data_IF_259978296325
#
_entry.id   IF_259978296325
#
_cell.length_a   1.000
_cell.length_b   1.000
_cell.length_c   1.000
_cell.angle_alpha   90.00
_cell.angle_beta   90.00
_cell.angle_gamma   90.00
#
_symmetry.space_group_name_H-M   'P 1'
#
loop_
_entity.id
_entity.type
_entity.pdbx_description
1 polymer ?
#
# COMPACT_ATOMS: atom_id res chain seq x y z
N UNK A 1 12.01 9.85 10.81
CA UNK A 1 11.03 9.69 9.39
C UNK A 1 10.50 8.24 9.99
N UNK A 2 9.26 8.52 10.15
CA UNK A 2 7.83 7.33 10.32
C UNK A 2 7.53 6.26 9.61
N UNK A 3 7.89 5.33 9.18
CA UNK A 3 7.43 3.91 8.31
C UNK A 3 6.52 3.29 8.55
N UNK A 4 5.31 3.07 7.75
CA UNK A 4 4.76 1.54 7.82
C UNK A 4 4.14 0.98 6.48
N UNK A 5 3.84 -0.16 6.80
CA UNK A 5 3.71 -0.88 5.28
C UNK A 5 2.19 -0.75 4.96
N UNK A 6 2.19 -1.03 3.55
CA UNK A 6 0.85 -0.59 3.04
C UNK A 6 0.60 -1.92 2.11
N UNK A 7 -0.70 -2.28 2.03
CA UNK A 7 -1.03 -3.49 1.70
C UNK A 7 -2.06 -3.13 0.30
N UNK A 8 -1.84 -4.56 -0.48
CA UNK A 8 -2.80 -4.29 -1.75
C UNK A 8 -4.42 -4.28 -2.17
N UNK A 9 -4.88 -4.01 -0.77
CA UNK A 9 -6.11 -3.88 -0.64
C UNK A 9 -6.85 -2.38 -0.99
N UNK A 10 -8.22 -2.69 -1.21
CA UNK A 10 -9.09 -1.32 -1.63
C UNK A 10 -8.99 -0.20 -0.56
N UNK A 11 -8.09 1.03 -1.38
CA UNK A 11 -7.72 2.11 -0.25
C UNK A 11 -9.91 2.97 0.30
N UNK A 12 -10.48 3.20 1.26
CA UNK A 12 -11.50 3.81 1.92
C UNK A 12 -11.52 4.23 3.07
N UNK A 13 -12.65 4.35 3.81
CA UNK A 13 -12.74 4.85 5.09
C UNK A 13 -14.10 3.53 5.94
N UNK A 14 -13.50 3.58 6.97
CA UNK A 14 -14.45 2.90 7.78
C UNK A 14 -15.30 3.97 8.71
N UNK A 15 -16.61 4.19 9.05
CA UNK A 15 -17.34 5.10 9.71
C UNK A 15 -18.19 4.87 10.38
N UNK A 16 -17.46 4.98 11.98
CA UNK A 16 -18.45 4.41 13.08
C UNK A 16 -19.50 5.82 13.38
N UNK A 17 -20.43 5.63 13.39
CA UNK A 17 -21.17 6.70 13.43
C UNK A 17 -22.83 6.17 14.21
N UNK A 18 -23.88 7.22 14.16
CA UNK A 18 -24.84 6.70 14.60
C UNK A 18 -25.87 6.88 13.33
N UNK A 19 -27.05 6.26 12.84
CA UNK A 19 -28.00 6.25 12.31
C UNK A 19 -29.76 6.46 13.03
N UNK A 20 -30.43 6.74 13.10
CA UNK A 20 -31.41 7.59 13.90
C UNK A 20 -31.22 6.83 14.84
N UNK A 21 -30.33 7.21 16.06
CA UNK A 21 -29.42 6.76 17.00
C UNK A 21 -29.33 5.06 17.50
N UNK A 22 -28.99 4.56 16.41
CA UNK A 22 -28.37 2.89 16.20
C UNK A 22 -26.81 3.50 15.73
N UNK A 23 -26.41 2.96 16.62
CA UNK A 23 -25.02 2.20 16.05
C UNK A 23 -24.41 1.98 14.86
N UNK A 24 -23.37 2.60 13.77
CA UNK A 24 -23.68 1.60 12.50
C UNK A 24 -22.25 1.67 11.96
N UNK A 25 -22.02 0.83 10.96
CA UNK A 25 -20.19 0.98 10.40
C UNK A 25 -20.25 1.36 8.87
N UNK A 26 -19.65 1.89 8.54
CA UNK A 26 -19.98 2.09 7.13
C UNK A 26 -18.62 1.76 6.30
N UNK A 27 -18.98 1.21 5.26
CA UNK A 27 -17.63 1.35 4.27
C UNK A 27 -17.71 2.37 3.40
N UNK A 28 -17.08 3.51 2.74
CA UNK A 28 -17.20 4.36 2.25
C UNK A 28 -15.45 4.19 1.14
N UNK A 29 -16.14 4.51 0.06
CA UNK A 29 -14.99 5.38 -1.13
C UNK A 29 -15.36 6.02 -1.66
N UNK A 30 -14.84 6.40 -2.77
CA UNK A 30 -15.51 7.53 -3.87
C UNK A 30 -16.40 6.66 -4.50
N UNK A 31 -16.99 5.15 -4.89
CA UNK A 31 -17.73 4.88 -5.66
C UNK A 31 -19.00 3.95 -4.81
N UNK A 32 -18.76 4.20 -3.81
CA UNK A 32 -19.69 2.59 -2.60
C UNK A 32 -19.71 3.50 -1.52
N UNK A 33 -20.52 3.27 -1.01
CA UNK A 33 -21.09 3.33 0.27
C UNK A 33 -22.27 2.05 1.06
N UNK A 34 -21.38 1.56 1.92
CA UNK A 34 -22.60 -0.01 2.61
C UNK A 34 -21.95 -0.14 3.73
N UNK A 35 -23.26 -0.67 4.84
CA UNK A 35 -23.05 -1.13 5.73
C UNK A 35 -21.90 -2.42 6.10
N UNK A 36 -21.40 -1.91 6.48
CA UNK A 36 -20.75 -3.49 7.52
C UNK A 36 -20.86 -3.92 9.04
N UNK A 37 -21.40 -4.94 9.23
CA UNK A 37 -21.42 -6.02 10.23
C UNK A 37 -20.19 -5.98 10.92
N UNK A 38 -20.34 -5.45 12.33
CA UNK A 38 -18.82 -5.80 12.85
C UNK A 38 -19.50 -6.13 14.49
N UNK A 39 -18.61 -6.43 15.45
CA UNK A 39 -19.00 -6.22 16.91
C UNK A 39 -17.85 -5.16 17.01
N UNK A 40 -18.30 -4.13 17.73
CA UNK A 40 -17.59 -2.87 18.38
C UNK A 40 -18.11 -2.20 19.77
N UNK A 41 -17.45 -2.02 20.50
CA UNK A 41 -17.90 -1.08 21.36
C UNK A 41 -18.76 0.16 21.19
N UNK A 42 -19.86 0.66 21.40
CA UNK A 42 -20.51 1.82 21.28
C UNK A 42 -19.84 3.28 21.48
N UNK A 43 -18.70 3.10 22.30
CA UNK A 43 -18.06 4.39 22.64
C UNK A 43 -16.94 4.51 21.43
N UNK A 44 -17.26 4.35 20.25
CA UNK A 44 -16.54 4.64 19.13
C UNK A 44 -17.17 4.99 17.89
N UNK A 45 -18.66 4.47 18.33
CA UNK A 45 -19.28 5.24 17.36
C UNK A 45 -20.26 7.05 17.06
N UNK A 46 -19.64 7.75 17.71
CA UNK A 46 -19.66 9.27 18.22
C UNK A 46 -19.40 9.80 16.61
N UNK A 47 -19.08 9.20 15.77
CA UNK A 47 -18.48 9.75 14.31
C UNK A 47 -16.93 9.85 14.23
N UNK A 48 -17.07 8.88 14.39
CA UNK A 48 -15.25 7.95 14.36
C UNK A 48 -14.46 7.74 12.80
N UNK A 49 -13.50 8.03 12.37
CA UNK A 49 -13.38 7.90 10.79
C UNK A 49 -11.87 7.27 11.02
N UNK A 50 -11.81 6.16 9.80
CA UNK A 50 -10.77 5.86 10.07
C UNK A 50 -10.63 5.55 8.76
N UNK A 51 -9.16 5.39 7.98
CA UNK A 51 -8.65 5.22 7.03
C UNK A 51 -7.90 3.89 7.34
N UNK A 52 -9.06 3.17 6.17
CA UNK A 52 -8.84 1.39 6.08
C UNK A 52 -8.40 1.10 4.60
N UNK A 53 -7.77 -0.16 4.17
CA UNK A 53 -7.56 -0.96 3.08
C UNK A 53 -8.57 -2.41 3.21
N UNK A 54 -9.25 -2.50 2.47
CA UNK A 54 -10.46 -3.58 2.59
C UNK A 54 -9.29 -4.65 1.49
N UNK A 55 -9.32 -5.89 2.19
CA UNK A 55 -8.48 -6.65 2.23
C UNK A 55 -9.19 -7.80 1.12
N UNK A 56 -10.82 -8.30 1.66
CA UNK A 56 -11.63 -9.02 1.22
C UNK A 56 -13.49 -8.65 1.82
N UNK A 57 -13.84 -9.20 1.96
CA UNK A 57 -15.24 -8.85 2.11
C UNK A 57 -15.65 -8.33 3.73
N UNK A 58 -14.58 -8.94 4.27
CA UNK A 58 -14.95 -8.94 5.71
C UNK A 58 -13.43 -8.82 6.70
N UNK A 59 -12.25 -8.52 5.73
CA UNK A 59 -11.62 -7.76 6.40
C UNK A 59 -10.93 -6.66 5.77
N UNK A 60 -10.51 -6.14 7.15
CA UNK A 60 -10.34 -4.32 6.68
C UNK A 60 -8.78 -4.18 7.43
N UNK A 61 -7.85 -3.43 7.03
CA UNK A 61 -6.71 -3.15 7.51
C UNK A 61 -6.76 -1.56 7.69
N UNK A 62 -6.81 -1.33 9.24
CA UNK A 62 -6.44 0.36 9.65
C UNK A 62 -5.55 1.18 9.55
N UNK A 63 -5.25 1.49 8.91
CA UNK A 63 -3.93 2.39 8.14
C UNK A 63 -3.85 4.05 9.51
N UNK A 64 -4.98 4.46 9.43
CA UNK A 64 -5.10 5.95 10.23
C UNK A 64 -6.24 5.99 10.48
N UNK A 65 -6.33 7.31 11.55
CA UNK A 65 -7.65 7.53 12.66
C UNK A 65 -7.73 9.11 12.15
N UNK A 66 -8.70 9.82 11.44
CA UNK A 66 -8.82 10.83 11.26
C UNK A 66 -9.43 11.78 11.85
N UNK A 67 -10.78 11.34 12.64
CA UNK A 67 -11.55 11.51 13.33
C UNK A 67 -11.88 10.77 14.69
N UNK A 68 -11.85 11.38 15.88
CA UNK A 68 -12.25 10.08 17.28
C UNK A 68 -12.93 10.70 17.42
N UNK A 69 -14.63 10.18 17.60
CA UNK A 69 -15.85 10.94 18.21
C UNK A 69 -15.70 12.26 18.55
N UNK A 70 -16.54 12.90 16.92
CA UNK A 70 -16.18 14.12 16.27
C UNK A 70 -14.98 14.92 16.32
N UNK A 71 -14.22 14.23 17.16
CA UNK A 71 -12.64 15.29 16.96
C UNK A 71 -11.65 14.90 16.30
N UNK A 72 -11.10 15.74 15.75
CA UNK A 72 -10.52 16.33 14.74
C UNK A 72 -9.05 15.73 14.69
N UNK A 73 -8.57 14.60 14.73
CA UNK A 73 -7.07 14.38 15.39
C UNK A 73 -6.18 14.93 14.50
N UNK A 74 -6.23 14.88 13.57
CA UNK A 74 -5.04 14.88 12.04
C UNK A 74 -5.06 16.05 12.10
N UNK A 75 -5.27 16.84 12.95
CA UNK A 75 -5.20 18.54 12.85
C UNK A 75 -4.23 18.83 14.25
N UNK A 76 -4.22 17.86 15.07
CA UNK A 76 -3.34 17.60 16.38
C UNK A 76 -2.69 16.98 16.76
N UNK A 77 -2.09 15.61 15.98
CA UNK A 77 -1.31 14.66 16.43
C UNK A 77 -0.53 14.58 14.80
N UNK A 78 1.03 14.19 15.19
CA UNK A 78 1.66 13.27 14.34
C UNK A 78 0.78 12.24 13.83
N UNK A 79 1.03 11.56 12.57
CA UNK A 79 1.28 9.92 12.35
C UNK A 79 1.40 9.32 13.25
N UNK A 80 2.51 9.16 13.48
CA UNK A 80 2.99 8.45 14.88
C UNK A 80 2.34 8.19 16.13
N UNK A 81 1.48 9.25 16.75
CA UNK A 81 0.63 9.42 17.45
C UNK A 81 -0.01 8.48 17.17
N UNK A 82 -1.15 9.09 16.24
CA UNK A 82 -2.29 8.77 15.46
C UNK A 82 -1.86 6.91 15.40
N UNK A 83 -0.83 6.33 14.90
CA UNK A 83 -0.55 5.08 14.65
C UNK A 83 -0.46 3.83 16.48
N UNK A 84 0.12 4.60 16.78
CA UNK A 84 0.30 4.27 18.43
C UNK A 84 -0.87 4.09 19.22
N UNK A 85 -1.80 4.98 19.20
CA UNK A 85 -3.28 5.28 19.54
C UNK A 85 -4.09 3.94 19.19
N UNK A 86 -4.19 3.98 18.03
CA UNK A 86 -5.16 2.81 17.24
C UNK A 86 -4.13 1.97 17.03
N UNK A 87 -3.16 0.68 17.51
CA UNK A 87 -2.55 -0.34 18.11
C UNK A 87 -3.18 -0.19 19.45
N UNK A 88 -3.23 0.39 20.54
CA UNK A 88 -4.07 0.14 21.81
C UNK A 88 -5.71 0.36 21.56
N UNK A 89 -6.19 1.01 20.85
CA UNK A 89 -7.86 1.13 20.57
C UNK A 89 -8.28 -0.01 20.05
N UNK A 90 -7.46 -0.68 18.74
CA UNK A 90 -8.43 -1.61 17.89
C UNK A 90 -8.43 -2.75 18.74
N UNK A 91 -7.83 -3.41 19.61
CA UNK A 91 -8.05 -4.19 20.69
C UNK A 91 -8.73 -3.89 21.86
N UNK A 92 -8.91 -2.78 22.08
CA UNK A 92 -9.68 -2.56 23.38
C UNK A 92 -11.23 -2.31 23.05
N UNK A 93 -11.62 -2.29 21.49
CA UNK A 93 -12.96 -1.47 21.31
C UNK A 93 -13.42 -2.24 20.07
N UNK A 94 -12.74 -3.16 19.27
CA UNK A 94 -13.29 -3.96 18.37
C UNK A 94 -12.91 -4.94 18.31
N UNK A 95 -14.04 -6.12 18.21
CA UNK A 95 -14.10 -7.27 17.91
C UNK A 95 -14.10 -8.13 17.10
N UNK A 96 -13.30 -9.38 17.07
CA UNK A 96 -13.35 -10.23 15.63
C UNK A 96 -13.84 -11.51 15.76
N UNK A 97 -15.21 -11.47 15.64
CA UNK A 97 -15.79 -12.85 15.88
C UNK A 97 -15.71 -13.41 14.30
N UNK A 98 -16.02 -14.58 14.21
CA UNK A 98 -16.05 -14.83 12.79
C UNK A 98 -16.59 -15.30 11.54
N UNK A 99 -17.65 -14.34 12.27
CA UNK A 99 -18.65 -14.06 10.97
C UNK A 99 -19.02 -12.70 10.58
N UNK A 100 -18.08 -12.42 11.69
CA UNK A 100 -18.38 -10.30 11.46
C UNK A 100 -17.11 -9.76 10.66
N UNK A 101 -16.88 -8.68 10.50
CA UNK A 101 -15.91 -7.59 9.86
C UNK A 101 -14.91 -7.92 11.13
N UNK A 102 -13.63 -8.17 10.34
CA UNK A 102 -12.40 -7.85 11.27
C UNK A 102 -11.52 -6.83 10.80
N UNK A 103 -11.03 -6.42 12.07
CA UNK A 103 -10.25 -4.84 11.69
C UNK A 103 -8.84 -5.23 12.46
N UNK A 104 -7.98 -4.84 11.27
CA UNK A 104 -6.50 -5.44 11.89
C UNK A 104 -5.50 -4.25 11.78
N UNK A 105 -4.65 -3.92 12.84
CA UNK A 105 -3.86 -2.36 12.74
C UNK A 105 -2.40 -3.01 12.13
N UNK A 106 -2.18 -2.20 11.39
CA UNK A 106 -0.69 -2.54 10.81
C UNK A 106 0.46 -3.13 11.30
N UNK A 107 0.27 -2.80 12.25
CA UNK A 107 1.80 -3.82 13.44
C UNK A 107 1.39 -4.76 13.23
N UNK A 108 0.30 -5.46 12.91
CA UNK A 108 -0.12 -6.94 13.46
C UNK A 108 -0.10 -7.64 11.85
N UNK A 109 -0.37 -7.16 10.65
CA UNK A 109 0.36 -7.70 9.63
C UNK A 109 1.20 -8.76 9.35
N UNK A 110 1.11 -10.22 9.49
CA UNK A 110 1.54 -11.92 8.55
C UNK A 110 1.89 -11.51 7.68
N UNK A 111 2.41 -12.41 6.99
CA UNK A 111 2.77 -12.97 5.47
C UNK A 111 2.00 -13.20 4.74
N UNK A 112 0.30 -13.25 5.33
CA UNK A 112 -0.53 -13.19 4.34
C UNK A 112 -1.12 -12.12 3.57
N UNK A 113 -0.40 -11.05 3.74
CA UNK A 113 -0.97 -9.54 3.51
C UNK A 113 -0.14 -9.27 2.60
N UNK A 114 -0.66 -9.32 1.24
CA UNK A 114 0.58 -8.76 0.15
C UNK A 114 1.02 -7.18 0.54
N UNK A 115 1.86 -6.93 0.62
CA UNK A 115 2.08 -5.50 0.64
C UNK A 115 2.54 -4.75 -0.65
N UNK A 116 2.11 -3.47 -1.12
CA UNK A 116 2.47 -2.65 -2.30
C UNK A 116 3.50 -1.96 -2.68
N UNK A 117 4.10 -1.78 -1.19
CA UNK A 117 5.02 -0.25 -0.44
C UNK A 117 4.33 -0.49 0.95
N UNK A 118 5.63 1.03 0.98
CA UNK A 118 5.43 1.57 2.52
C UNK A 118 5.16 3.12 2.27
N UNK A 119 4.89 3.64 3.31
CA UNK A 119 4.27 4.96 3.34
C UNK A 119 5.42 5.69 4.32
N UNK A 120 5.90 6.45 4.03
CA UNK A 120 6.95 7.72 5.08
C UNK A 120 6.56 8.60 5.54
N UNK A 121 6.15 8.86 6.98
CA UNK A 121 5.53 9.95 7.70
C UNK A 121 7.01 10.83 8.13
N UNK A 122 6.80 12.15 8.01
CA UNK A 122 7.45 13.26 8.80
C UNK A 122 6.94 13.25 10.61
N UNK A 123 7.78 13.83 11.09
CA UNK A 123 7.47 13.98 12.52
C UNK A 123 6.71 15.27 12.80
N UNK A 124 5.95 15.94 11.84
CA UNK A 124 5.46 16.55 11.95
C UNK A 124 3.68 16.40 12.08
N UNK A 125 3.00 17.69 12.33
CA UNK A 125 1.87 17.44 12.74
C UNK A 125 1.10 18.06 11.41
N UNK A 126 0.11 17.23 10.68
CA UNK A 126 -0.56 17.20 9.13
C UNK A 126 0.67 17.05 7.93
N UNK A 127 1.55 16.82 8.01
CA UNK A 127 2.45 16.84 7.32
C UNK A 127 2.26 15.08 6.35
N UNK A 128 2.36 15.37 5.01
CA UNK A 128 1.71 14.16 3.73
C UNK A 128 3.14 13.06 4.30
N UNK A 129 2.55 11.87 4.20
CA UNK A 129 3.19 10.84 3.63
C UNK A 129 3.80 10.41 2.53
N UNK A 130 4.63 9.94 2.07
CA UNK A 130 5.73 9.74 0.88
C UNK A 130 5.30 8.05 0.81
N UNK A 131 5.03 7.76 -0.26
CA UNK A 131 4.39 6.17 -0.77
C UNK A 131 6.04 6.22 -1.78
N UNK A 132 6.37 4.74 -0.98
CA UNK A 132 7.77 4.29 -1.70
C UNK A 132 7.24 2.83 -2.04
N UNK A 133 6.75 2.54 -3.39
CA UNK A 133 6.58 1.17 -3.74
C UNK A 133 7.64 -0.11 -3.01
N UNK A 134 7.23 -1.15 -2.54
CA UNK A 134 7.89 -2.08 -2.38
C UNK A 134 8.69 -2.89 -3.74
N UNK A 135 9.64 -2.20 -4.08
CA UNK A 135 10.57 -2.81 -5.13
C UNK A 135 10.12 -4.20 -5.35
N UNK A 136 8.96 -4.04 -6.63
CA UNK A 136 8.73 -5.30 -6.79
C UNK A 136 9.79 -6.20 -7.46
N UNK A 137 9.67 -7.80 -6.96
CA UNK A 137 10.06 -8.67 -7.23
C UNK A 137 10.79 -8.76 -8.75
N UNK A 138 11.14 -7.83 -9.35
CA UNK A 138 11.65 -7.27 -11.29
C UNK A 138 13.23 -6.35 -11.13
N UNK A 139 13.49 -6.32 -9.62
CA UNK A 139 14.74 -6.05 -10.21
C UNK A 139 15.70 -7.00 -10.06
N UNK A 140 16.10 -7.21 -11.34
CA UNK A 140 16.68 -8.19 -12.23
C UNK A 140 18.30 -7.46 -12.49
N UNK A 141 19.18 -7.91 -11.88
CA UNK A 141 20.62 -8.16 -12.98
C UNK A 141 20.68 -8.34 -14.13
N UNK A 142 21.25 -7.60 -15.23
CA UNK A 142 20.85 -7.39 -16.49
C UNK A 142 22.47 -7.38 -16.95
N UNK A 143 22.96 -8.22 -17.93
CA UNK A 143 24.13 -8.14 -18.58
C UNK A 143 24.38 -7.77 -19.86
N UNK A 144 25.01 -6.73 -20.30
CA UNK A 144 25.38 -6.36 -21.77
C UNK A 144 26.15 -7.59 -22.40
N UNK A 145 25.44 -7.86 -23.20
CA UNK A 145 26.22 -8.25 -24.07
C UNK A 145 27.44 -8.36 -24.90
N UNK A 146 28.37 -8.69 -26.01
CA UNK A 146 29.04 -8.32 -26.80
C UNK A 146 28.30 -7.82 -27.86
N UNK A 147 27.18 -8.22 -27.92
CA UNK A 147 25.91 -7.64 -29.45
C UNK A 147 25.45 -5.91 -29.02
N UNK A 148 25.74 -5.04 -29.81
CA UNK A 148 24.54 -4.26 -28.87
C UNK A 148 23.45 -4.09 -28.94
N UNK A 149 22.71 -3.80 -28.10
CA UNK A 149 21.09 -3.71 -27.53
C UNK A 149 20.49 -5.02 -27.20
N UNK A 150 21.61 -6.14 -26.84
CA UNK A 150 21.43 -7.34 -26.76
C UNK A 150 21.59 -7.40 -25.09
N UNK A 151 21.30 -7.35 -24.78
CA UNK A 151 20.81 -7.79 -22.91
C UNK A 151 20.63 -9.32 -22.63
N UNK A 152 21.36 -9.80 -21.11
CA UNK A 152 20.52 -11.45 -20.61
C UNK A 152 20.32 -10.74 -19.13
N UNK A 153 19.87 -11.43 -18.72
CA UNK A 153 19.50 -11.51 -17.60
C UNK A 153 19.78 -12.72 -16.42
N UNK A 154 20.69 -12.13 -15.39
CA UNK A 154 21.84 -13.07 -14.87
C UNK A 154 21.21 -13.74 -13.92
N UNK A 155 21.70 -15.15 -13.64
CA UNK A 155 21.20 -16.30 -13.12
C UNK A 155 20.56 -15.51 -11.14
N UNK A 156 19.48 -15.75 -10.94
CA UNK A 156 18.59 -16.79 -10.92
C UNK A 156 17.79 -17.19 -13.07
N UNK A 157 17.43 -15.73 -12.91
CA UNK A 157 16.14 -15.65 -14.14
C UNK A 157 17.21 -15.96 -15.48
N UNK A 158 16.79 -16.69 -15.99
CA UNK A 158 17.35 -16.39 -17.76
C UNK A 158 16.15 -16.32 -18.78
N UNK A 159 16.91 -15.41 -19.94
CA UNK A 159 16.30 -14.88 -21.06
C UNK A 159 16.76 -13.72 -21.12
N UNK A 160 16.36 -12.66 -22.16
CA UNK A 160 16.82 -12.02 -22.75
C UNK A 160 16.02 -10.26 -22.49
N UNK A 161 16.32 -9.15 -22.89
CA UNK A 161 15.64 -8.48 -22.38
C UNK A 161 14.91 -7.73 -23.87
N UNK A 162 13.79 -7.44 -23.91
CA UNK A 162 13.33 -6.82 -25.33
C UNK A 162 13.82 -5.09 -25.42
N UNK A 163 14.33 -4.67 -26.92
CA UNK A 163 14.38 -3.16 -26.89
C UNK A 163 13.86 -2.75 -27.61
N UNK A 164 12.26 -2.38 -27.56
CA UNK A 164 11.55 -1.97 -28.65
C UNK A 164 11.16 -0.92 -29.45
N UNK A 165 12.23 0.20 -28.52
CA UNK A 165 12.38 1.23 -29.20
C UNK A 165 13.89 1.99 -28.90
N UNK A 166 14.42 3.02 -29.57
CA UNK A 166 15.42 3.61 -29.48
C UNK A 166 15.42 4.14 -28.01
N UNK A 167 14.39 4.43 -27.72
CA UNK A 167 14.51 5.33 -26.81
C UNK A 167 15.25 4.26 -24.86
N UNK A 168 14.67 3.16 -25.42
CA UNK A 168 15.12 2.04 -24.34
C UNK A 168 16.42 1.98 -24.79
N UNK A 169 16.46 1.67 -26.22
CA UNK A 169 18.04 1.38 -26.49
C UNK A 169 19.15 2.44 -25.70
N UNK A 170 18.51 4.35 -25.93
CA UNK A 170 19.67 4.94 -25.27
C UNK A 170 19.80 4.59 -24.03
N UNK A 171 18.45 4.35 -23.01
CA UNK A 171 18.29 4.27 -22.03
C UNK A 171 19.42 3.30 -21.53
N UNK A 172 19.31 1.88 -21.93
CA UNK A 172 20.18 1.22 -21.48
C UNK A 172 21.71 0.96 -21.60
N UNK A 173 21.75 1.63 -22.67
CA UNK A 173 23.66 2.12 -23.05
C UNK A 173 24.00 2.58 -21.66
N UNK A 174 23.82 3.66 -20.92
CA UNK A 174 23.72 4.40 -20.00
C UNK A 174 24.08 4.23 -19.14
N UNK A 175 23.84 2.30 -18.69
CA UNK A 175 23.85 1.88 -17.63
C UNK A 175 24.92 1.12 -16.97
N UNK A 176 26.08 0.93 -17.54
CA UNK A 176 27.30 0.49 -17.73
C UNK A 176 26.96 -0.89 -18.60
N UNK A 177 27.76 -2.02 -18.38
CA UNK A 177 27.76 -3.33 -18.44
C UNK A 177 26.77 -4.38 -17.82
N UNK A 178 26.97 -4.01 -16.51
CA UNK A 178 26.40 -4.78 -15.61
C UNK A 178 25.33 -4.08 -14.10
N UNK A 179 23.99 -3.99 -14.67
CA UNK A 179 22.80 -2.99 -13.87
C UNK A 179 21.65 -4.26 -13.18
N UNK A 180 21.13 -3.07 -12.87
CA UNK A 180 19.31 -3.73 -12.47
C UNK A 180 18.54 -3.14 -12.76
N UNK A 181 17.83 -3.29 -13.12
CA UNK A 181 16.33 -2.28 -14.04
C UNK A 181 15.40 -3.73 -13.81
N UNK A 182 14.22 -2.48 -13.42
CA UNK A 182 12.81 -3.47 -13.16
C UNK A 182 12.31 -3.68 -14.54
N UNK A 183 12.10 -5.36 -14.54
CA UNK A 183 11.88 -6.02 -16.05
C UNK A 183 10.48 -6.99 -15.76
N UNK A 184 9.86 -6.93 -16.66
CA UNK A 184 8.58 -7.93 -16.68
C UNK A 184 8.96 -8.88 -17.58
N UNK A 185 8.66 -10.69 -16.73
CA UNK A 185 8.79 -11.20 -17.86
C UNK A 185 7.56 -11.77 -18.63
N UNK A 186 7.75 -11.77 -20.04
CA UNK A 186 6.73 -12.10 -21.22
C UNK A 186 5.98 -13.23 -21.01
N UNK A 187 6.88 -14.20 -20.35
CA UNK A 187 5.85 -15.90 -20.07
C UNK A 187 6.86 -16.64 -21.63
N UNK A 188 7.62 -16.12 -22.15
CA UNK A 188 8.40 -16.41 -24.01
C UNK A 188 9.69 -16.95 -23.66
N UNK A 189 10.48 -16.26 -22.50
CA UNK A 189 11.92 -16.02 -21.92
C UNK A 189 12.22 -14.74 -22.38
N UNK A 190 11.51 -14.06 -22.81
CA UNK A 190 11.96 -12.49 -23.27
C UNK A 190 11.33 -11.51 -22.05
N UNK A 191 11.78 -10.34 -21.89
CA UNK A 191 11.87 -9.66 -20.78
C UNK A 191 11.62 -7.86 -21.04
N UNK A 192 10.52 -7.55 -20.38
CA UNK A 192 10.21 -5.53 -21.12
C UNK A 192 10.66 -4.63 -19.56
N UNK A 193 11.39 -3.70 -20.30
CA UNK A 193 11.86 -2.84 -18.99
C UNK A 193 10.53 -2.24 -18.57
N UNK A 194 10.25 -2.02 -17.40
CA UNK A 194 9.12 -1.32 -17.12
C UNK A 194 9.49 0.07 -15.85
N UNK A 195 10.60 0.54 -16.46
CA UNK A 195 11.71 1.93 -15.66
C UNK A 195 10.64 3.37 -16.73
N UNK A 196 10.48 4.31 -15.67
CA UNK A 196 10.39 5.54 -16.69
C UNK A 196 11.57 5.90 -17.42
N UNK A 197 11.40 5.42 -18.00
CA UNK A 197 12.66 6.04 -19.23
C UNK A 197 12.05 7.70 -19.90
N UNK A 198 12.74 8.72 -19.96
CA UNK A 198 12.65 9.68 -20.24
C UNK A 198 12.77 10.01 -21.87
N UNK A 199 11.76 10.97 -22.52
CA UNK A 199 11.86 10.88 -24.09
C UNK A 199 13.40 11.67 -24.38
N UNK A 200 13.59 11.20 -25.84
CA UNK A 200 15.17 11.61 -26.21
C UNK A 200 15.62 12.93 -26.75
N UNK A 201 16.02 13.68 -26.12
CA UNK A 201 15.89 15.27 -26.61
C UNK A 201 16.78 15.08 -27.91
#
# INVERSE_FOLDING_TARGET
MFRVPQTTGLPGWLIFTYENGIPVCLWVTTQECRYVQCAVDERICGDTFFRAEKINQSEFVIADIFIYNSNYLHACSTFKQRYEWLKLFIPKFMYNPTSLAKFVHKSNLDSKYALKGYESHPNEIEAPGYFTELDSQDLVTINKTAIPDCYELASPNTGYLRVPDMKTSFYLRTKGDTFKCKCKNNGDGSWTVLENIPPIK
#
